data_IF_435825019556
#
_entry.id   IF_435825019556
#
_cell.length_a   1.000
_cell.length_b   1.000
_cell.length_c   1.000
_cell.angle_alpha   90.00
_cell.angle_beta   90.00
_cell.angle_gamma   90.00
#
_symmetry.space_group_name_H-M   'P 1'
#
loop_
_entity.id
_entity.type
_entity.pdbx_description
1 polymer ?
#
# COMPACT_ATOMS: atom_id res chain seq x y z
N UNK A 1 -13.27 13.81 -6.16
CA UNK A 1 -12.32 15.13 -5.85
C UNK A 1 -11.38 14.78 -6.77
N UNK A 2 -11.03 13.41 -6.28
CA UNK A 2 -9.50 13.24 -6.57
C UNK A 2 -9.13 13.28 -8.01
N UNK A 3 -9.71 12.54 -8.88
CA UNK A 3 -9.75 13.15 -10.07
C UNK A 3 -9.72 14.47 -10.91
N UNK A 4 -10.84 15.18 -10.38
CA UNK A 4 -10.66 16.72 -10.45
C UNK A 4 -9.36 17.22 -10.21
N UNK A 5 -8.49 16.63 -9.40
CA UNK A 5 -7.30 17.30 -8.72
C UNK A 5 -6.29 16.93 -9.87
N UNK A 6 -6.48 15.76 -10.31
CA UNK A 6 -5.39 14.99 -11.15
C UNK A 6 -5.79 15.50 -12.79
N UNK A 7 -6.82 16.28 -12.94
CA UNK A 7 -6.94 16.26 -14.12
C UNK A 7 -5.63 17.68 -14.70
N UNK A 8 -4.99 16.99 -15.80
CA UNK A 8 -4.00 17.95 -16.70
C UNK A 8 -2.54 17.95 -15.98
N UNK A 9 -2.28 16.71 -14.85
CA UNK A 9 -1.32 16.53 -14.30
C UNK A 9 -0.68 15.40 -13.76
N UNK A 10 0.43 15.20 -14.44
CA UNK A 10 1.28 13.90 -13.58
C UNK A 10 1.38 13.98 -12.09
N UNK A 11 0.82 12.73 -11.83
CA UNK A 11 0.07 12.45 -10.05
C UNK A 11 0.30 11.48 -9.50
N UNK A 12 1.15 10.87 -8.66
CA UNK A 12 0.98 10.32 -7.45
C UNK A 12 -0.07 9.83 -6.84
N UNK A 13 -0.79 9.01 -6.87
CA UNK A 13 -1.82 8.68 -5.93
C UNK A 13 -1.50 7.26 -5.08
N UNK A 14 -1.82 7.00 -3.72
CA UNK A 14 -1.47 6.14 -2.74
C UNK A 14 -3.31 5.75 -2.57
N UNK A 15 -3.38 4.91 -2.17
CA UNK A 15 -4.86 4.11 -1.26
C UNK A 15 -5.24 2.37 -2.09
N UNK A 16 -6.37 2.19 -1.81
CA UNK A 16 -6.75 0.77 -2.18
C UNK A 16 -7.06 0.19 -3.21
N UNK A 17 -8.01 1.44 -4.02
CA UNK A 17 -8.86 1.14 -4.97
C UNK A 17 -8.20 2.00 -5.76
N UNK A 18 -7.35 2.53 -6.44
CA UNK A 18 -6.87 3.57 -7.38
C UNK A 18 -6.45 3.12 -8.66
N UNK A 19 -5.88 2.14 -8.84
CA UNK A 19 -5.60 1.15 -9.66
C UNK A 19 -6.82 0.40 -10.40
N UNK A 20 -8.19 0.32 -10.05
CA UNK A 20 -9.22 -0.79 -10.09
C UNK A 20 -10.75 -0.03 -9.92
N UNK A 21 -10.55 1.36 -9.19
CA UNK A 21 -11.84 1.87 -9.32
C UNK A 21 -11.78 3.72 -9.67
N UNK A 22 -10.48 4.50 -8.66
CA UNK A 22 -10.17 6.06 -8.99
C UNK A 22 -9.55 6.31 -10.13
N UNK A 23 -8.48 5.56 -10.84
CA UNK A 23 -7.98 5.63 -12.39
C UNK A 23 -7.55 4.10 -12.79
N UNK A 24 -8.55 3.63 -13.17
CA UNK A 24 -8.48 2.03 -13.92
C UNK A 24 -7.60 2.66 -15.09
N UNK A 25 -7.15 3.87 -15.87
CA UNK A 25 -6.86 4.08 -17.02
C UNK A 25 -5.60 4.13 -16.59
N UNK A 26 -5.32 4.21 -15.19
CA UNK A 26 -3.61 5.03 -15.14
C UNK A 26 -2.48 3.96 -16.08
N UNK A 27 -1.47 5.27 -16.53
CA UNK A 27 -0.58 4.85 -17.06
C UNK A 27 0.51 3.43 -16.58
N UNK A 28 0.69 3.78 -15.15
CA UNK A 28 1.66 3.19 -14.47
C UNK A 28 0.55 2.36 -13.30
N UNK A 29 0.31 1.42 -12.76
CA UNK A 29 -0.10 0.60 -11.93
C UNK A 29 0.72 0.08 -11.04
N UNK A 30 1.03 0.07 -9.62
CA UNK A 30 1.69 -0.53 -8.58
C UNK A 30 1.02 -0.52 -7.47
N UNK A 31 1.35 -2.27 -7.47
CA UNK A 31 0.65 -3.04 -6.08
C UNK A 31 1.57 -3.61 -5.27
N UNK A 32 2.12 -2.58 -3.93
CA UNK A 32 3.21 -2.99 -2.88
C UNK A 32 2.50 -3.70 -2.40
N UNK A 33 3.37 -5.03 -1.93
CA UNK A 33 3.01 -5.85 -0.81
C UNK A 33 3.90 -6.18 -0.16
N UNK A 34 4.02 -6.66 1.38
CA UNK A 34 4.79 -7.47 2.13
C UNK A 34 4.22 -8.30 3.64
N UNK A 35 4.91 -8.97 3.36
CA UNK A 35 4.53 -10.26 4.67
C UNK A 35 4.05 -9.54 5.95
N UNK A 36 2.92 -10.12 6.75
CA UNK A 36 2.28 -9.30 7.76
C UNK A 36 3.18 -8.87 9.20
N UNK A 37 3.99 -10.04 9.23
CA UNK A 37 5.30 -9.80 10.36
C UNK A 37 6.09 -8.56 10.27
N UNK A 38 6.73 -8.31 8.74
CA UNK A 38 7.63 -7.23 8.68
C UNK A 38 6.87 -6.18 8.42
N UNK A 39 5.21 -5.67 7.67
CA UNK A 39 4.44 -4.44 8.11
C UNK A 39 4.12 -4.25 9.56
N UNK A 40 4.17 -5.05 10.43
CA UNK A 40 3.98 -5.05 11.62
C UNK A 40 5.54 -4.27 12.40
N UNK A 41 6.32 -5.51 12.17
CA UNK A 41 7.76 -4.83 12.75
C UNK A 41 8.39 -3.66 12.10
N UNK A 42 7.85 -3.34 10.87
CA UNK A 42 8.12 -1.86 10.38
C UNK A 42 7.21 -0.68 11.18
N UNK A 43 5.93 -0.78 11.66
CA UNK A 43 4.78 -0.08 12.27
C UNK A 43 5.51 -0.01 13.56
N UNK A 44 5.71 -1.21 14.32
CA UNK A 44 6.05 -0.79 15.92
C UNK A 44 7.54 0.07 15.34
N UNK A 45 8.56 -0.03 14.91
CA UNK A 45 9.39 1.02 14.95
C UNK A 45 9.04 2.32 14.76
N UNK A 46 8.25 2.34 13.99
CA UNK A 46 7.19 4.29 13.67
C UNK A 46 6.50 4.42 14.76
N UNK A 47 5.73 3.39 16.01
CA UNK A 47 5.32 3.82 16.61
C UNK A 47 6.27 4.26 18.10
N UNK A 48 7.15 3.18 18.31
CA UNK A 48 7.81 3.65 19.07
C UNK A 48 8.44 5.12 18.64
N UNK A 49 8.86 5.19 17.97
CA UNK A 49 9.91 6.93 17.67
C UNK A 49 8.71 7.51 17.75
N UNK A 50 7.18 7.29 17.99
CA UNK A 50 6.16 8.46 18.24
C UNK A 50 5.82 8.54 20.13
N UNK A 51 6.52 7.88 21.03
CA UNK A 51 6.51 7.58 22.27
C UNK A 51 5.60 6.52 22.30
N UNK A 52 5.25 5.58 21.71
CA UNK A 52 3.72 4.67 21.93
C UNK A 52 4.05 3.52 21.81
N UNK A 53 4.28 2.55 22.69
CA UNK A 53 4.80 1.04 22.80
C UNK A 53 3.90 0.25 22.79
N UNK A 54 3.60 -0.62 21.78
CA UNK A 54 3.18 -1.97 21.07
C UNK A 54 3.72 -2.74 20.74
N UNK A 55 3.01 -4.28 21.32
CA UNK A 55 3.95 -5.41 21.06
C UNK A 55 3.69 -5.85 19.11
N UNK A 56 4.74 -6.23 18.90
CA UNK A 56 4.62 -6.70 17.54
C UNK A 56 3.53 -7.49 17.05
N UNK A 57 3.55 -8.49 17.98
CA UNK A 57 2.02 -9.54 18.07
C UNK A 57 0.71 -8.96 17.76
N UNK A 58 0.63 -7.96 18.71
CA UNK A 58 -1.25 -7.39 18.55
C UNK A 58 -0.93 -6.46 17.23
N UNK A 59 0.00 -5.44 16.75
CA UNK A 59 0.31 -4.53 15.32
C UNK A 59 0.10 -5.77 14.62
N UNK A 60 0.64 -6.90 14.44
CA UNK A 60 0.04 -8.10 13.29
C UNK A 60 -1.31 -8.32 13.18
N UNK A 61 -1.74 -8.63 14.43
CA UNK A 61 -3.05 -8.82 14.35
C UNK A 61 -4.20 -7.64 13.83
N UNK A 62 -3.64 -6.43 14.28
CA UNK A 62 -4.57 -5.58 13.57
C UNK A 62 -4.44 -5.35 12.01
N UNK A 63 -3.13 -5.47 11.75
CA UNK A 63 -2.74 -5.16 10.15
C UNK A 63 -3.54 -6.64 9.23
N UNK A 64 -3.58 -7.65 10.15
CA UNK A 64 -3.87 -9.08 9.06
C UNK A 64 -5.83 -8.59 8.90
N UNK A 65 -6.09 -8.24 10.19
CA UNK A 65 -7.84 -7.44 10.54
C UNK A 65 -8.21 -6.25 9.49
N UNK A 66 -7.16 -5.29 9.26
CA UNK A 66 -7.29 -4.27 8.63
C UNK A 66 -7.17 -5.28 7.03
N UNK A 67 -6.52 -5.69 6.54
CA UNK A 67 -5.90 -6.16 5.15
C UNK A 67 -7.75 -6.91 4.83
N UNK A 68 -7.79 -7.76 5.61
CA UNK A 68 -9.10 -8.27 5.31
C UNK A 68 -10.14 -7.37 5.73
N UNK A 69 -9.90 -6.59 6.23
CA UNK A 69 -11.71 -5.96 5.84
C UNK A 69 -11.23 -4.66 4.80
N UNK A 70 -10.15 -4.40 4.20
CA UNK A 70 -10.10 -3.53 2.61
C UNK A 70 -10.30 -4.74 2.12
N UNK A 71 -9.69 -5.65 1.75
CA UNK A 71 -10.29 -6.83 0.48
C UNK A 71 -11.44 -7.27 0.79
N UNK A 72 -11.94 -7.21 1.69
CA UNK A 72 -13.73 -7.81 1.26
C UNK A 72 -15.04 -6.91 1.35
N UNK A 73 -13.92 -5.86 1.68
CA UNK A 73 -15.47 -4.77 1.71
C UNK A 73 -16.25 -4.35 0.34
N UNK A 74 -17.40 -3.81 0.39
CA UNK A 74 -18.16 -4.35 -0.96
C UNK A 74 -17.78 -3.02 -2.22
N UNK A 75 -17.59 -2.04 -1.57
CA UNK A 75 -17.00 -1.23 -2.54
C UNK A 75 -15.48 -0.52 -2.08
N UNK A 76 -15.08 -0.67 -3.69
CA UNK A 76 -13.68 -0.42 -3.53
C UNK A 76 -12.91 -0.94 -3.01
N UNK A 77 -12.98 -2.72 -3.00
CA UNK A 77 -12.19 -3.22 -2.18
C UNK A 77 -10.46 -3.12 -2.86
N UNK A 78 -9.50 -3.52 -1.99
CA UNK A 78 -7.99 -3.58 -1.83
C UNK A 78 -8.15 -4.71 -2.82
N UNK A 79 -8.31 -4.53 -4.31
CA UNK A 79 -7.61 -5.80 -5.06
C UNK A 79 -6.60 -5.53 -5.90
N UNK A 80 -5.74 -5.96 -6.44
CA UNK A 80 -4.43 -6.14 -7.36
C UNK A 80 -5.51 -5.79 -8.89
N UNK A 81 -4.92 -4.51 -9.29
CA UNK A 81 -5.39 -4.18 -10.66
C UNK A 81 -4.64 -5.45 -11.79
N UNK A 82 -5.61 -6.24 -12.51
CA UNK A 82 -4.91 -6.89 -13.31
C UNK A 82 -3.61 -6.46 -14.19
N UNK A 83 -3.11 -5.55 -14.51
CA UNK A 83 -2.33 -4.61 -14.96
C UNK A 83 -1.28 -4.31 -13.85
N UNK A 84 -1.34 -4.16 -12.57
CA UNK A 84 -0.54 -4.05 -11.95
C UNK A 84 0.80 -4.69 -11.54
N UNK A 85 2.00 -3.78 -11.40
CA UNK A 85 3.62 -4.32 -10.98
C UNK A 85 3.04 -4.90 -9.72
N UNK A 86 3.04 -5.74 -9.22
CA UNK A 86 3.27 -6.00 -7.96
C UNK A 86 5.03 -6.00 -7.36
N UNK A 87 5.31 -5.12 -6.08
CA UNK A 87 6.43 -5.07 -5.72
C UNK A 87 6.07 -5.83 -4.32
N UNK A 88 6.47 -6.89 -4.02
CA UNK A 88 7.09 -7.11 -2.46
C UNK A 88 7.94 -6.43 -2.33
N UNK A 89 8.06 -5.84 -0.81
CA UNK A 89 8.23 -4.93 -0.06
C UNK A 89 9.70 -6.03 0.98
N UNK A 90 9.05 -6.88 1.28
CA UNK A 90 9.25 -7.71 2.55
C UNK A 90 11.09 -7.50 2.84
N UNK A 91 11.89 -7.92 1.98
CA UNK A 91 13.13 -7.78 2.78
C UNK A 91 13.77 -6.64 1.53
N UNK A 92 12.79 -5.78 1.38
CA UNK A 92 13.93 -4.51 0.73
C UNK A 92 13.45 -3.53 1.63
N UNK A 93 14.52 -2.38 1.76
CA UNK A 93 14.74 -0.89 1.96
C UNK A 93 14.06 -0.03 0.93
N UNK A 94 13.74 0.94 1.70
CA UNK A 94 13.22 2.28 0.73
C UNK A 94 13.42 2.60 -0.48
N UNK A 95 15.22 2.62 -0.40
CA UNK A 95 15.46 3.19 -1.76
C UNK A 95 15.15 1.89 -2.66
N UNK A 96 15.82 0.66 -2.47
CA UNK A 96 15.74 -0.37 -3.66
C UNK A 96 13.81 -0.53 -4.17
N UNK A 97 12.78 0.02 -3.08
CA UNK A 97 11.55 -0.19 -3.30
C UNK A 97 11.65 1.32 -4.57
N UNK A 98 12.05 2.42 -3.80
CA UNK A 98 12.28 3.84 -5.52
C UNK A 98 12.76 2.99 -6.44
N UNK A 99 14.05 2.56 -6.37
CA UNK A 99 14.86 2.00 -7.70
C UNK A 99 13.73 1.10 -8.81
N UNK A 100 13.13 0.02 -7.88
CA UNK A 100 12.74 -0.43 -8.87
C UNK A 100 11.51 0.48 -9.74
N UNK A 101 10.64 1.29 -8.73
CA UNK A 101 9.69 1.70 -9.51
C UNK A 101 10.12 2.88 -10.53
N UNK A 102 11.05 3.21 -10.24
CA UNK A 102 11.33 4.22 -11.19
C UNK A 102 12.35 3.31 -12.73
N UNK A 103 12.04 1.92 -12.41
CA UNK A 103 12.42 1.03 -13.68
C UNK A 103 11.65 0.85 -14.42
N UNK A 104 9.77 0.91 -13.83
CA UNK A 104 8.78 0.91 -14.90
C UNK A 104 8.59 2.35 -16.16
#
# INVERSE_FOLDING_TARGET
>A
QQRAAAKGKNVVVEGRDIGTVVFPEAEVKIFLTAVPRERARRRKVELEGKGHRMDVISVEREIISRDRIDSTRPAGPLLRAPDAHVIDTTDKDAGQVVEEVLKL
#
